data_IF_919449513235
#
_entry.id   IF_919449513235
#
_cell.length_a   1.000
_cell.length_b   1.000
_cell.length_c   1.000
_cell.angle_alpha   90.00
_cell.angle_beta   90.00
_cell.angle_gamma   90.00
#
_symmetry.space_group_name_H-M   'P 1'
#
loop_
_entity.id
_entity.type
_entity.pdbx_description
1 polymer ?
#
# COMPACT_ATOMS: atom_id res chain seq x y z
N UNK A 1 -24.55 -17.02 6.73
CA UNK A 1 -24.25 -16.00 6.04
C UNK A 1 -24.32 -14.78 7.26
N UNK A 2 -23.68 -13.79 6.96
CA UNK A 2 -23.41 -13.21 7.89
C UNK A 2 -23.72 -12.05 7.49
N UNK A 3 -25.30 -11.37 8.51
CA UNK A 3 -25.90 -10.44 8.51
C UNK A 3 -24.94 -8.58 9.12
N UNK A 4 -24.19 -9.28 9.03
CA UNK A 4 -23.24 -7.74 10.29
C UNK A 4 -22.29 -6.97 9.33
N UNK A 5 -22.44 -7.34 7.88
CA UNK A 5 -21.48 -6.54 6.80
C UNK A 5 -22.20 -5.58 6.07
N UNK A 6 -23.86 -5.26 6.51
CA UNK A 6 -24.39 -4.57 5.56
C UNK A 6 -24.69 -3.11 6.84
N UNK A 7 -23.82 -2.75 7.65
CA UNK A 7 -23.57 -0.99 8.44
C UNK A 7 -23.49 -0.01 7.23
N UNK A 8 -24.41 0.64 6.70
CA UNK A 8 -23.70 1.95 5.45
C UNK A 8 -22.69 2.25 5.67
N UNK A 9 -21.21 2.23 5.66
CA UNK A 9 -19.94 2.63 5.51
C UNK A 9 -19.84 4.23 5.45
N UNK A 10 -20.45 5.29 6.02
CA UNK A 10 -20.64 6.59 6.13
C UNK A 10 -18.72 6.84 5.71
N UNK A 11 -18.51 7.23 4.47
CA UNK A 11 -18.01 7.55 4.06
C UNK A 11 -16.96 8.84 4.83
N UNK A 12 -16.52 8.79 5.79
CA UNK A 12 -15.97 9.53 6.30
C UNK A 12 -14.18 9.96 6.09
N UNK A 13 -13.81 10.97 6.14
CA UNK A 13 -11.94 10.78 5.99
C UNK A 13 -11.69 9.49 6.69
N UNK A 14 -10.61 9.00 5.89
CA UNK A 14 -9.53 8.30 7.16
C UNK A 14 -8.85 8.50 8.14
N UNK A 15 -8.77 8.65 9.56
CA UNK A 15 -8.03 9.09 10.28
C UNK A 15 -6.30 8.79 10.17
N UNK A 16 -5.71 9.63 10.44
CA UNK A 16 -4.54 10.04 10.43
C UNK A 16 -4.07 8.76 11.49
N UNK A 17 -2.94 8.48 11.98
CA UNK A 17 -2.62 7.32 12.64
C UNK A 17 -1.55 7.78 13.57
N UNK A 18 -1.08 6.91 14.95
CA UNK A 18 -0.18 8.03 15.75
C UNK A 18 1.16 7.94 15.01
N UNK A 19 2.12 9.06 15.16
CA UNK A 19 3.63 9.04 14.24
C UNK A 19 4.02 8.15 14.83
N UNK A 20 5.32 7.26 13.92
CA UNK A 20 6.52 6.21 14.80
C UNK A 20 7.49 7.24 16.01
N UNK A 21 7.13 7.12 17.48
CA UNK A 21 8.25 8.34 17.79
C UNK A 21 9.57 7.65 17.59
N UNK A 22 10.38 8.50 18.33
CA UNK A 22 11.88 8.13 18.45
C UNK A 22 12.24 6.91 19.10
N UNK A 23 12.43 5.88 18.89
CA UNK A 23 13.15 4.31 20.28
C UNK A 23 11.89 3.88 19.81
N UNK A 24 10.32 3.65 18.82
CA UNK A 24 9.82 3.09 19.11
C UNK A 24 9.89 1.48 18.89
N UNK A 25 8.96 0.75 18.84
CA UNK A 25 9.06 -0.32 18.52
C UNK A 25 7.97 -1.30 17.36
N UNK A 26 8.57 -1.27 16.64
CA UNK A 26 8.13 -2.15 15.29
C UNK A 26 7.83 -3.66 15.16
N UNK A 27 6.58 -3.94 15.36
CA UNK A 27 6.45 -4.96 14.92
C UNK A 27 6.65 -5.88 13.41
N UNK A 28 7.57 -6.80 13.41
CA UNK A 28 7.14 -7.51 12.29
C UNK A 28 6.07 -9.02 12.03
N UNK A 29 5.85 -8.95 11.23
CA UNK A 29 4.90 -9.83 10.56
C UNK A 29 4.89 -10.33 9.16
N UNK A 30 4.90 -11.64 9.29
CA UNK A 30 4.47 -12.40 7.92
C UNK A 30 3.30 -12.30 7.50
N UNK A 31 2.54 -11.88 6.92
CA UNK A 31 0.79 -12.07 6.36
C UNK A 31 0.46 -12.84 5.13
N UNK A 32 1.40 -12.93 4.42
CA UNK A 32 1.94 -13.56 3.29
C UNK A 32 2.94 -14.98 3.32
N UNK A 33 3.98 -14.62 2.37
CA UNK A 33 4.93 -15.58 2.00
C UNK A 33 5.80 -16.05 2.96
N UNK A 34 6.42 -16.81 2.62
CA UNK A 34 7.43 -17.46 3.96
C UNK A 34 8.71 -15.92 3.43
N UNK A 35 9.58 -16.05 4.25
CA UNK A 35 11.25 -15.58 3.84
C UNK A 35 12.08 -16.29 4.69
N UNK A 36 13.11 -15.63 4.37
CA UNK A 36 14.62 -16.46 5.29
C UNK A 36 14.69 -14.80 6.18
N UNK A 37 14.24 -14.51 7.10
CA UNK A 37 15.19 -13.44 7.57
C UNK A 37 16.96 -13.58 8.43
N UNK A 38 17.65 -12.83 8.43
CA UNK A 38 18.65 -12.72 8.96
C UNK A 38 18.10 -11.65 10.62
N UNK A 39 17.84 -12.33 11.09
CA UNK A 39 17.48 -11.73 12.48
C UNK A 39 18.67 -10.81 13.45
N UNK A 40 19.78 -11.25 13.19
CA UNK A 40 21.14 -10.51 13.80
C UNK A 40 20.73 -8.63 12.84
N UNK A 41 21.40 -8.79 11.32
CA UNK A 41 21.53 -8.35 10.76
C UNK A 41 19.44 -7.21 11.06
N UNK A 42 19.16 -7.42 10.86
CA UNK A 42 17.58 -7.00 10.72
C UNK A 42 17.13 -6.23 12.17
N UNK A 43 17.94 -6.80 13.45
CA UNK A 43 17.96 -6.05 14.34
C UNK A 43 18.97 -5.18 14.87
N UNK A 44 20.24 -5.08 14.18
CA UNK A 44 21.29 -4.34 13.99
C UNK A 44 21.01 -3.03 13.29
N UNK A 45 20.07 -3.41 11.86
CA UNK A 45 19.53 -1.93 11.23
C UNK A 45 18.75 -1.45 11.67
N UNK A 46 17.62 -1.69 12.27
CA UNK A 46 16.71 -1.25 12.80
C UNK A 46 16.90 -0.40 14.15
N UNK A 47 17.98 -0.89 14.86
CA UNK A 47 18.58 -0.56 16.40
C UNK A 47 19.75 1.13 15.84
N UNK A 48 20.14 0.94 14.70
CA UNK A 48 20.93 1.74 14.21
C UNK A 48 20.46 3.30 13.63
N UNK A 49 19.13 3.02 13.57
CA UNK A 49 18.08 4.11 13.43
C UNK A 49 17.64 3.98 14.70
N UNK A 50 17.28 4.29 15.93
CA UNK A 50 16.77 4.27 16.92
C UNK A 50 15.69 3.45 16.85
N UNK A 51 15.35 2.44 16.36
CA UNK A 51 13.71 1.51 16.50
C UNK A 51 14.25 0.02 16.98
N UNK A 52 13.42 -0.09 17.69
CA UNK A 52 13.48 -1.40 18.63
C UNK A 52 12.59 -2.51 17.26
N UNK A 53 13.01 -4.09 17.01
CA UNK A 53 12.47 -4.78 16.36
C UNK A 53 11.91 -5.67 17.09
N UNK A 54 10.40 -5.93 17.03
CA UNK A 54 10.12 -6.91 17.66
C UNK A 54 9.23 -8.25 16.50
N UNK A 55 10.05 -8.90 16.38
CA UNK A 55 9.42 -10.45 15.57
C UNK A 55 8.55 -11.09 16.30
N UNK A 56 7.67 -11.09 15.31
CA UNK A 56 6.11 -12.52 15.96
C UNK A 56 6.61 -13.95 15.30
N UNK A 57 5.91 -14.23 16.03
CA UNK A 57 5.88 -16.32 15.48
C UNK A 57 5.80 -16.69 14.45
N UNK A 58 5.02 -16.45 13.50
CA UNK A 58 4.89 -16.72 12.11
C UNK A 58 5.71 -15.98 11.47
N UNK A 59 6.89 -15.19 11.71
CA UNK A 59 7.57 -15.06 10.93
C UNK A 59 8.78 -16.32 10.55
N UNK A 60 8.83 -17.09 11.78
CA UNK A 60 9.57 -18.07 11.33
C UNK A 60 9.04 -19.11 10.49
N UNK A 61 7.56 -19.64 10.31
CA UNK A 61 7.06 -20.15 9.86
C UNK A 61 6.92 -20.49 8.27
N UNK A 62 6.80 -21.60 8.10
CA UNK A 62 6.24 -21.89 6.29
C UNK A 62 5.34 -23.01 6.17
N UNK A 63 4.31 -22.76 5.40
CA UNK A 63 3.91 -23.95 5.32
C UNK A 63 3.43 -23.57 3.48
N UNK A 64 4.61 -24.43 2.75
CA UNK A 64 4.46 -24.57 1.25
C UNK A 64 5.10 -22.81 0.54
N UNK A 65 4.24 -22.32 0.23
CA UNK A 65 4.38 -20.73 -0.74
C UNK A 65 3.64 -19.43 0.69
N UNK A 66 3.28 -19.89 1.70
CA UNK A 66 2.69 -19.39 3.10
C UNK A 66 3.46 -19.61 4.19
N UNK A 67 3.80 -17.86 4.93
CA UNK A 67 4.27 -18.00 6.18
C UNK A 67 3.53 -18.96 6.95
N UNK A 68 3.73 -19.94 7.26
CA UNK A 68 2.47 -20.62 8.56
C UNK A 68 1.13 -20.84 7.68
N UNK A 69 0.63 -21.37 8.43
CA UNK A 69 -1.24 -21.22 8.04
C UNK A 69 -1.92 -20.17 8.73
N UNK A 70 -3.46 -19.63 8.13
CA UNK A 70 -4.04 -18.63 8.00
C UNK A 70 -4.18 -18.13 9.62
N UNK A 71 -4.29 -19.40 10.30
CA UNK A 71 -4.54 -19.13 11.63
C UNK A 71 -3.43 -18.52 12.80
N UNK A 72 -2.06 -18.65 12.40
CA UNK A 72 -0.78 -18.32 12.96
C UNK A 72 -1.21 -16.58 12.32
N UNK A 73 -1.12 -16.21 11.03
CA UNK A 73 -0.86 -15.32 10.07
C UNK A 73 -2.01 -13.96 10.85
N UNK A 74 -3.02 -14.56 10.92
CA UNK A 74 -4.22 -14.16 11.28
C UNK A 74 -4.27 -13.45 12.75
N UNK A 75 -3.71 -14.45 13.75
CA UNK A 75 -3.37 -14.15 15.25
C UNK A 75 -1.97 -12.97 15.45
N UNK A 76 -0.61 -13.50 14.87
CA UNK A 76 0.37 -12.37 14.21
C UNK A 76 0.01 -10.89 14.20
N UNK A 77 -1.55 -11.16 13.06
CA UNK A 77 -1.98 -9.07 12.79
C UNK A 77 -2.71 -8.89 13.84
N UNK A 78 -3.52 -9.60 14.21
CA UNK A 78 -4.00 -8.95 15.29
C UNK A 78 -3.81 -9.12 16.97
N UNK A 79 -2.45 -9.67 17.22
CA UNK A 79 -1.39 -9.47 18.57
C UNK A 79 -0.62 -8.29 17.94
N UNK A 80 -0.09 -7.83 16.60
CA UNK A 80 0.82 -6.53 16.80
C UNK A 80 -0.19 -5.40 16.87
N UNK A 81 -1.79 -5.59 16.41
CA UNK A 81 -2.41 -4.23 16.81
C UNK A 81 -2.73 -4.67 18.03
N UNK A 82 -2.50 -5.84 18.77
CA UNK A 82 -3.14 -4.88 20.33
C UNK A 82 -2.88 -4.89 21.00
N UNK A 83 -1.32 -5.35 20.75
CA UNK A 83 -0.02 -4.94 21.76
C UNK A 83 0.14 -3.25 21.98
N UNK A 84 0.00 -2.87 22.84
CA UNK A 84 -0.13 -1.41 23.62
C UNK A 84 1.89 -0.80 23.19
N UNK A 85 2.48 -1.83 23.65
CA UNK A 85 3.87 -1.43 23.30
C UNK A 85 4.90 -1.65 21.56
N UNK A 86 3.69 -1.83 21.23
CA UNK A 86 3.76 -1.81 19.07
C UNK A 86 3.48 -0.32 18.93
N UNK A 87 4.32 0.82 17.93
CA UNK A 87 4.08 1.98 18.25
C UNK A 87 4.22 1.71 16.20
N UNK A 88 4.20 0.47 15.54
CA UNK A 88 4.51 0.44 14.11
C UNK A 88 4.59 -1.22 13.13
N UNK A 89 3.55 -1.36 12.80
CA UNK A 89 3.79 -2.78 12.09
C UNK A 89 4.30 -2.91 10.34
N UNK A 90 5.12 -3.36 10.65
CA UNK A 90 5.86 -3.84 9.38
C UNK A 90 5.60 -5.17 8.83
N UNK A 91 5.02 -5.39 7.53
CA UNK A 91 5.12 -6.71 6.42
C UNK A 91 6.81 -7.28 6.08
N UNK A 92 6.78 -8.69 6.35
CA UNK A 92 8.21 -9.07 6.35
C UNK A 92 8.34 -9.11 4.32
N UNK A 93 6.84 -9.60 3.91
CA UNK A 93 7.20 -9.72 2.17
C UNK A 93 5.77 -9.64 1.98
N UNK A 94 5.72 -9.25 1.02
CA UNK A 94 4.66 -9.94 -0.13
C UNK A 94 4.74 -11.39 -0.52
N UNK A 95 4.32 -11.54 -1.66
CA UNK A 95 3.97 -13.39 -2.06
C UNK A 95 2.83 -13.48 -2.16
N UNK A 96 2.07 -14.34 -1.50
CA UNK A 96 0.86 -14.49 -1.85
C UNK A 96 0.31 -14.85 -0.25
N UNK A 97 -1.18 -14.71 -0.26
CA UNK A 97 -1.65 -15.04 0.66
C UNK A 97 -2.84 -14.38 2.23
N UNK A 98 -2.50 -13.19 1.65
CA UNK A 98 -3.07 -11.79 2.68
C UNK A 98 -4.69 -12.03 2.06
N UNK A 99 -4.81 -12.21 1.33
CA UNK A 99 -6.55 -12.23 0.52
C UNK A 99 -6.94 -13.68 1.44
N UNK A 100 -6.97 -14.34 1.76
CA UNK A 100 -7.17 -15.62 2.86
C UNK A 100 -7.08 -15.57 4.27
N UNK A 101 -6.83 -13.91 5.06
CA UNK A 101 -7.07 -13.54 6.04
C UNK A 101 -8.36 -12.65 6.04
N UNK A 102 -8.75 -12.03 5.29
CA UNK A 102 -9.47 -11.07 5.33
C UNK A 102 -10.73 -11.10 5.75
N UNK A 103 -11.50 -11.97 5.63
CA UNK A 103 -12.39 -12.62 6.48
C UNK A 103 -12.72 -13.10 7.84
N UNK A 104 -11.16 -13.31 8.29
CA UNK A 104 -11.01 -13.74 10.08
C UNK A 104 -10.67 -12.10 10.79
N UNK A 105 -10.19 -11.27 9.91
CA UNK A 105 -9.60 -9.64 10.35
C UNK A 105 -10.70 -9.16 11.40
N UNK A 106 -10.50 -9.38 12.97
CA UNK A 106 -10.99 -8.21 13.65
C UNK A 106 -11.04 -6.75 13.39
N UNK A 107 -11.71 -6.17 12.37
CA UNK A 107 -11.64 -4.94 12.41
C UNK A 107 -11.89 -3.56 12.93
N UNK A 108 -12.76 -3.95 13.99
CA UNK A 108 -13.04 -3.57 15.74
C UNK A 108 -11.74 -3.46 16.56
N UNK A 109 -10.77 -4.40 16.59
CA UNK A 109 -10.06 -4.45 17.24
C UNK A 109 -8.67 -3.51 16.60
N UNK A 110 -8.72 -3.48 15.48
CA UNK A 110 -7.98 -2.35 14.41
C UNK A 110 -8.50 -1.06 14.78
N UNK A 111 -9.19 -0.92 14.40
CA UNK A 111 -9.65 0.47 14.98
C UNK A 111 -9.64 0.90 15.97
N UNK A 112 -9.57 0.58 17.33
CA UNK A 112 -9.07 0.68 18.77
C UNK A 112 -7.81 1.26 18.98
N UNK A 113 -7.10 0.39 17.93
CA UNK A 113 -5.91 0.38 18.10
C UNK A 113 -4.98 0.73 16.78
N UNK A 114 -5.03 2.16 16.06
CA UNK A 114 -4.76 2.39 14.87
C UNK A 114 -2.95 2.66 14.91
N UNK A 115 -1.76 2.20 13.95
CA UNK A 115 -0.89 2.03 13.71
C UNK A 115 -0.42 1.86 12.90
N UNK A 116 0.69 2.60 11.83
CA UNK A 116 1.43 2.77 11.08
C UNK A 116 2.05 1.05 9.90
N UNK A 117 0.57 0.58 9.58
CA UNK A 117 0.97 -0.58 8.74
C UNK A 117 1.03 -0.22 7.68
N UNK A 118 2.58 -1.37 7.09
CA UNK A 118 3.55 -0.81 6.07
C UNK A 118 3.71 -2.21 5.31
N UNK A 119 3.79 -1.84 4.19
CA UNK A 119 3.40 -3.12 3.02
C UNK A 119 3.66 -2.89 1.68
N UNK A 120 3.46 -3.42 0.95
CA UNK A 120 3.27 -3.53 -0.46
C UNK A 120 3.08 -4.59 -1.47
N UNK A 121 2.84 -5.05 -2.65
CA UNK A 121 2.65 -6.11 -3.58
C UNK A 121 1.42 -6.75 -3.02
N UNK A 122 1.67 -8.03 -2.51
CA UNK A 122 0.26 -8.77 -2.39
C UNK A 122 -0.28 -8.30 -0.83
N UNK A 123 0.61 -7.29 -0.25
CA UNK A 123 -0.48 -6.81 1.20
C UNK A 123 -1.36 -5.46 1.02
N UNK A 124 -1.77 -5.51 -0.47
CA UNK A 124 -2.40 -4.36 -1.26
C UNK A 124 -4.19 -4.94 -0.56
N UNK A 125 -4.17 -6.22 -0.42
CA UNK A 125 -5.57 -7.04 0.01
C UNK A 125 -5.65 -6.14 1.85
N UNK A 126 -5.09 -6.32 2.48
CA UNK A 126 -4.72 -5.83 3.66
C UNK A 126 -5.11 -4.43 3.76
N UNK A 127 -4.27 -3.72 2.95
CA UNK A 127 -4.25 -2.03 2.69
C UNK A 127 -6.00 -1.64 2.42
N UNK A 128 -6.43 -2.16 1.34
CA UNK A 128 -8.36 -2.22 1.25
C UNK A 128 -9.00 -1.90 2.02
N UNK A 129 -8.62 -3.60 2.58
CA UNK A 129 -9.74 -3.80 3.83
C UNK A 129 -9.54 -3.05 4.92
N UNK A 130 -7.79 -2.64 5.54
CA UNK A 130 -7.95 -1.78 6.99
C UNK A 130 -8.44 -0.66 6.59
N UNK A 131 -8.14 0.53 5.67
CA UNK A 131 -8.65 1.63 4.79
C UNK A 131 -10.39 1.12 4.92
N UNK A 132 -10.85 0.63 4.13
CA UNK A 132 -12.29 0.46 4.05
C UNK A 132 -12.88 0.14 5.74
N UNK A 133 -12.19 -0.93 6.62
CA UNK A 133 -13.44 -1.33 7.56
C UNK A 133 -13.19 -0.98 8.69
N UNK A 134 -11.61 -0.71 9.00
CA UNK A 134 -11.20 -0.34 10.16
C UNK A 134 -11.13 1.69 10.31
N UNK A 135 -10.86 2.03 9.05
CA UNK A 135 -10.75 3.56 8.63
C UNK A 135 -9.76 4.41 8.87
N UNK A 136 -8.91 3.86 8.76
CA UNK A 136 -7.56 4.53 9.13
C UNK A 136 -6.36 4.41 8.09
N UNK A 137 -5.67 5.68 7.81
CA UNK A 137 -4.75 5.68 6.59
C UNK A 137 -3.48 4.61 7.17
N UNK A 138 -3.21 3.46 5.78
CA UNK A 138 -1.64 3.00 6.03
C UNK A 138 -0.87 3.00 4.94
N UNK A 139 0.55 2.43 4.97
CA UNK A 139 1.26 2.68 4.21
C UNK A 139 2.14 1.77 3.03
N UNK A 140 1.51 2.10 2.07
CA UNK A 140 2.31 1.13 0.74
C UNK A 140 3.79 1.62 0.70
N UNK A 141 4.69 0.85 0.76
CA UNK A 141 6.17 0.87 1.20
C UNK A 141 7.01 -0.02 1.50
N UNK A 142 8.57 -0.04 1.25
CA UNK A 142 9.12 -0.70 1.49
C UNK A 142 9.19 -1.75 3.17
N UNK A 143 9.52 -2.96 2.34
CA UNK A 143 9.30 -3.89 3.55
C UNK A 143 10.53 -4.02 3.99
N UNK A 144 11.02 -5.40 4.89
CA UNK A 144 12.37 -5.40 5.79
C UNK A 144 13.04 -6.51 5.42
N UNK A 145 11.94 -7.23 4.37
CA UNK A 145 13.02 -8.37 4.01
C UNK A 145 13.13 -8.35 2.22
N UNK A 146 12.16 -7.67 1.62
CA UNK A 146 11.98 -7.43 0.34
C UNK A 146 12.90 -6.35 0.07
N UNK A 147 13.02 -5.23 0.87
CA UNK A 147 13.51 -3.66 0.37
C UNK A 147 14.79 -3.57 1.15
N UNK A 148 14.59 -3.58 2.25
CA UNK A 148 15.42 -3.26 3.79
C UNK A 148 16.02 -4.42 4.70
N UNK A 149 16.83 -4.32 5.30
CA UNK A 149 18.38 -3.67 4.72
C UNK A 149 18.32 -4.60 3.36
N UNK A 150 19.32 -3.35 2.11
CA UNK A 150 19.94 -3.67 1.17
C UNK A 150 19.98 -2.14 0.70
N UNK A 151 20.36 -2.42 -0.82
CA UNK A 151 21.06 -1.44 -1.68
C UNK A 151 19.67 -0.57 -2.58
N UNK A 152 18.55 -0.05 -1.82
CA UNK A 152 17.55 0.55 -2.08
C UNK A 152 18.32 2.16 -2.36
N UNK A 153 17.90 2.77 -3.65
CA UNK A 153 18.36 4.17 -3.76
C UNK A 153 17.01 4.98 -2.93
N UNK A 154 17.97 6.04 -2.42
CA UNK A 154 17.06 6.79 -1.52
C UNK A 154 16.30 7.79 -2.52
N UNK A 155 15.03 8.04 -2.24
CA UNK A 155 14.64 8.30 -1.17
C UNK A 155 13.94 6.92 -0.38
N UNK A 156 13.54 6.26 -0.87
CA UNK A 156 13.31 4.83 -0.23
C UNK A 156 13.16 4.85 0.97
N UNK A 157 14.49 4.56 1.56
CA UNK A 157 14.47 4.89 3.52
C UNK A 157 14.39 6.06 4.18
N UNK A 158 14.77 7.16 3.69
CA UNK A 158 14.19 8.77 4.07
C UNK A 158 12.69 8.50 4.16
N UNK A 159 12.35 8.59 2.87
CA UNK A 159 11.00 8.95 2.64
C UNK A 159 9.84 7.98 3.45
N UNK A 160 10.43 7.02 3.78
CA UNK A 160 9.93 5.98 4.73
C UNK A 160 9.81 6.55 5.94
N UNK A 161 11.21 6.91 6.36
CA UNK A 161 11.00 7.23 7.89
C UNK A 161 10.23 8.69 8.16
N UNK A 162 10.36 9.73 7.32
CA UNK A 162 9.93 10.68 7.22
C UNK A 162 7.96 10.66 7.22
N UNK A 163 7.85 9.76 6.51
CA UNK A 163 6.67 9.72 6.48
C UNK A 163 5.64 9.47 7.53
N UNK A 164 6.33 8.29 8.41
CA UNK A 164 5.89 8.03 9.31
C UNK A 164 6.47 8.48 10.73
N UNK A 165 7.15 9.45 10.88
CA UNK A 165 7.31 10.28 11.78
C UNK A 165 6.61 11.53 12.04
N UNK A 166 5.85 11.85 10.88
CA UNK A 166 5.26 13.13 10.34
C UNK A 166 6.29 14.48 9.94
N UNK A 167 7.54 14.03 9.62
CA UNK A 167 8.11 14.71 9.09
C UNK A 167 8.16 15.18 7.22
N UNK A 168 8.17 14.56 6.61
CA UNK A 168 7.07 14.42 5.42
C UNK A 168 6.66 15.96 4.92
N UNK A 169 7.17 16.33 3.40
CA UNK A 169 6.99 17.80 3.33
C UNK A 169 5.55 17.50 2.43
N UNK A 170 4.47 18.19 2.50
CA UNK A 170 2.66 18.41 1.97
C UNK A 170 3.12 17.94 0.37
N UNK A 171 3.91 18.64 -0.18
CA UNK A 171 4.27 17.85 -1.61
C UNK A 171 5.48 17.21 -1.73
N UNK A 172 4.52 15.92 -1.79
CA UNK A 172 5.50 14.51 -1.87
C UNK A 172 6.29 14.46 -2.88
N UNK A 173 7.83 14.11 -3.06
CA UNK A 173 8.75 14.35 -3.56
C UNK A 173 9.16 13.42 -4.10
N UNK A 174 9.85 13.32 -5.48
CA UNK A 174 9.74 12.91 -6.51
C UNK A 174 11.33 12.83 -6.96
N UNK A 175 12.25 11.98 -7.15
CA UNK A 175 13.16 11.73 -7.75
C UNK A 175 13.69 12.35 -8.49
N UNK A 176 13.94 13.76 -9.27
CA UNK A 176 14.31 14.30 -10.18
C UNK A 176 15.09 13.29 -11.98
N UNK A 177 16.01 12.10 -11.01
CA UNK A 177 16.33 11.16 -11.92
C UNK A 177 15.29 10.57 -12.82
N UNK A 178 14.35 10.34 -12.58
CA UNK A 178 13.15 9.13 -12.97
C UNK A 178 12.22 10.53 -13.44
N UNK A 179 11.79 10.40 -14.98
CA UNK A 179 11.02 10.89 -15.32
C UNK A 179 9.52 10.85 -15.06
N UNK A 180 8.68 11.85 -14.91
CA UNK A 180 7.06 11.88 -14.79
C UNK A 180 6.38 12.04 -15.80
N UNK A 181 5.33 11.31 -16.12
CA UNK A 181 4.46 11.62 -17.79
C UNK A 181 3.50 11.55 -17.26
N UNK A 182 2.91 13.01 -17.68
CA UNK A 182 1.07 13.38 -18.14
C UNK A 182 0.83 12.42 -18.87
N UNK A 183 0.00 11.20 -18.22
CA UNK A 183 -0.70 10.84 -20.10
C UNK A 183 -2.28 11.21 -20.08
N UNK A 184 -2.91 11.80 -18.91
CA UNK A 184 -4.32 12.48 -18.94
C UNK A 184 -4.03 14.36 -18.20
N UNK A 185 -4.31 15.37 -19.11
CA UNK A 185 -4.01 16.45 -18.18
C UNK A 185 -4.65 16.62 -17.04
N UNK A 186 -4.62 18.09 -16.12
CA UNK A 186 -5.83 18.66 -14.88
C UNK A 186 -5.44 17.66 -13.63
N UNK A 187 -6.14 18.18 -12.75
CA UNK A 187 -5.75 18.55 -11.17
C UNK A 187 -7.14 18.07 -10.62
N UNK A 188 -7.05 17.35 -9.79
CA UNK A 188 -8.33 16.21 -8.93
C UNK A 188 -7.72 16.14 -7.41
N UNK A 189 -8.39 16.29 -6.53
CA UNK A 189 -8.51 15.72 -4.60
C UNK A 189 -9.21 14.92 -4.82
N UNK A 190 -8.29 13.50 -4.30
CA UNK A 190 -9.58 12.47 -3.50
C UNK A 190 -8.56 11.66 -2.49
N UNK A 191 -9.77 10.72 -2.06
CA UNK A 191 -8.40 9.66 -1.34
C UNK A 191 -7.67 8.69 -1.96
N UNK A 192 -6.37 8.98 -1.89
CA UNK A 192 -5.62 7.61 -2.42
C UNK A 192 -5.73 6.52 -1.98
N UNK A 193 -6.14 5.51 -2.78
CA UNK A 193 -6.24 3.95 -2.56
C UNK A 193 -5.73 3.26 -3.94
N UNK A 194 -5.22 2.14 -3.67
CA UNK A 194 -5.02 1.31 -4.89
C UNK A 194 -4.09 0.82 -3.91
N UNK A 195 -2.76 -0.12 -5.13
CA UNK A 195 -1.84 -0.57 -4.68
C UNK A 195 -1.41 -1.69 -6.09
N UNK A 196 -1.11 -3.00 -5.69
CA UNK A 196 -0.67 -4.24 -6.55
C UNK A 196 -2.31 -4.77 -7.39
N UNK A 197 -2.16 -3.95 -8.50
CA UNK A 197 -3.11 -4.30 -9.64
C UNK A 197 -3.93 -5.26 -9.87
N UNK A 198 -2.85 -6.35 -9.66
CA UNK A 198 -3.55 -7.78 -10.09
C UNK A 198 -4.20 -8.18 -8.38
N UNK A 199 -3.78 -7.66 -7.38
CA UNK A 199 -4.58 -7.94 -6.12
C UNK A 199 -5.88 -6.65 -6.18
N UNK A 200 -5.65 -5.40 -6.35
CA UNK A 200 -6.83 -5.08 -6.86
C UNK A 200 -7.91 -5.88 -7.29
N UNK A 201 -7.25 -6.43 -8.53
CA UNK A 201 -8.75 -7.88 -9.23
C UNK A 201 -8.85 -8.41 -8.88
N UNK A 202 -8.21 -8.82 -7.85
CA UNK A 202 -7.83 -10.53 -7.24
C UNK A 202 -9.30 -10.10 -6.58
N UNK A 203 -9.71 -8.52 -5.59
CA UNK A 203 -10.39 -8.73 -5.08
C UNK A 203 -12.25 -8.06 -5.22
N UNK A 204 -12.33 -8.37 -6.19
CA UNK A 204 -13.82 -7.35 -7.32
C UNK A 204 -14.47 -8.49 -6.81
N UNK A 205 -15.87 -7.81 -6.64
CA UNK A 205 -16.44 -8.92 -6.74
C UNK A 205 -16.76 -9.89 -4.52
N UNK A 206 -15.95 -9.58 -4.27
CA UNK A 206 -16.01 -9.57 -2.70
C UNK A 206 -16.53 -8.74 -1.82
N UNK A 207 -16.41 -8.58 -0.93
CA UNK A 207 -16.80 -7.72 0.42
C UNK A 207 -15.94 -6.58 0.39
N UNK A 208 -14.34 -7.22 0.28
CA UNK A 208 -13.16 -6.29 0.45
C UNK A 208 -12.92 -6.27 -0.62
N UNK A 209 -13.50 -5.34 -1.49
CA UNK A 209 -13.08 -5.14 -3.23
C UNK A 209 -12.91 -3.45 -3.10
N UNK A 210 -11.92 -2.71 -3.97
CA UNK A 210 -11.69 -1.52 -3.72
C UNK A 210 -13.51 -0.83 -3.39
N UNK A 211 -13.09 0.16 -3.05
CA UNK A 211 -14.09 1.15 -2.81
C UNK A 211 -13.75 2.43 -3.36
N UNK A 212 -14.34 2.69 -4.82
CA UNK A 212 -13.65 3.51 -6.12
C UNK A 212 -14.32 5.16 -5.95
N UNK A 213 -15.16 4.91 -4.74
CA UNK A 213 -16.34 6.25 -4.56
C UNK A 213 -15.00 7.52 -4.74
N UNK A 214 -14.61 8.73 -5.65
CA UNK A 214 -14.19 9.60 -5.37
C UNK A 214 -12.84 9.62 -4.77
N UNK A 215 -12.08 8.14 -5.78
CA UNK A 215 -10.50 8.05 -4.82
C UNK A 215 -9.85 9.17 -6.57
N UNK A 216 -8.24 9.02 -5.95
CA UNK A 216 -6.90 8.70 -6.68
C UNK A 216 -6.69 7.55 -6.62
N UNK A 217 -6.52 6.51 -7.49
CA UNK A 217 -6.71 5.25 -7.77
C UNK A 217 -5.13 4.87 -8.25
N UNK A 218 -3.98 4.55 -7.05
CA UNK A 218 -3.29 4.02 -7.71
C UNK A 218 -2.87 2.60 -7.66
N UNK A 219 -2.11 2.54 -8.63
CA UNK A 219 -1.55 1.00 -9.87
C UNK A 219 0.05 1.06 -9.72
N UNK A 220 0.14 -0.47 -9.35
CA UNK A 220 1.58 -0.65 -9.84
C UNK A 220 0.93 -2.18 -10.23
N UNK A 221 1.94 -2.51 -10.74
CA UNK A 221 2.66 -4.24 -10.99
C UNK A 221 3.87 -4.67 -11.05
N UNK A 222 4.17 -5.68 -11.16
CA UNK A 222 5.19 -6.53 -11.51
C UNK A 222 5.63 -8.17 -12.17
N UNK A 223 5.91 -8.15 -13.41
CA UNK A 223 6.38 -9.56 -14.25
C UNK A 223 4.95 -9.63 -14.87
N UNK A 224 3.73 -8.51 -15.14
CA UNK A 224 2.74 -8.74 -15.66
C UNK A 224 2.85 -8.47 -17.30
N UNK A 225 2.99 -9.51 -18.50
CA UNK A 225 2.88 -8.89 -19.81
C UNK A 225 2.18 -8.17 -19.95
N UNK A 226 2.47 -6.53 -20.86
CA UNK A 226 1.30 -5.94 -21.33
C UNK A 226 -0.12 -5.94 -21.57
N UNK A 227 -0.52 -7.75 -22.55
CA UNK A 227 -2.07 -8.13 -22.59
C UNK A 227 -2.26 -8.46 -21.17
N UNK A 228 -1.81 -8.79 -19.81
CA UNK A 228 -2.63 -8.94 -18.64
C UNK A 228 -2.75 -7.88 -18.39
N UNK A 229 -1.79 -6.58 -18.39
CA UNK A 229 -2.01 -5.58 -17.63
C UNK A 229 -3.29 -4.94 -18.34
N UNK A 230 -3.56 -4.80 -20.07
CA UNK A 230 -4.99 -4.62 -20.28
C UNK A 230 -5.79 -5.39 -19.72
N UNK A 231 -6.04 -6.78 -19.60
CA UNK A 231 -6.80 -7.59 -19.25
C UNK A 231 -7.21 -7.00 -17.78
N UNK A 232 -6.59 -6.79 -16.78
CA UNK A 232 -6.72 -5.96 -15.62
C UNK A 232 -7.46 -4.97 -15.77
N UNK A 233 -6.93 -4.12 -16.33
CA UNK A 233 -7.89 -2.48 -16.74
C UNK A 233 -8.97 -2.94 -17.31
N UNK A 234 -9.30 -3.69 -18.27
CA UNK A 234 -10.48 -4.60 -18.84
C UNK A 234 -11.43 -4.48 -17.76
N UNK A 235 -11.11 -5.93 -17.18
CA UNK A 235 -11.67 -6.33 -15.79
C UNK A 235 -12.28 -4.91 -14.79
N UNK A 236 -11.19 -4.26 -14.03
CA UNK A 236 -11.28 -2.92 -13.48
C UNK A 236 -12.50 -2.17 -14.49
N UNK A 237 -12.50 -1.73 -15.47
CA UNK A 237 -13.45 -1.42 -16.51
C UNK A 237 -15.20 -1.77 -16.42
N UNK A 238 -15.06 -3.50 -17.11
CA UNK A 238 -16.61 -4.35 -16.88
C UNK A 238 -16.93 -4.59 -15.56
N UNK A 239 -16.23 -4.12 -14.71
CA UNK A 239 -16.89 -4.13 -13.03
C UNK A 239 -17.19 -2.73 -12.65
N UNK A 240 -17.16 -1.52 -13.32
CA UNK A 240 -17.79 -0.55 -13.49
C UNK A 240 -16.44 0.30 -12.02
N UNK A 241 -15.53 -0.15 -11.68
CA UNK A 241 -14.36 0.51 -10.95
C UNK A 241 -13.37 1.64 -11.58
N UNK A 242 -13.54 2.04 -13.12
CA UNK A 242 -13.28 3.32 -13.33
C UNK A 242 -14.09 4.31 -13.23
N UNK A 243 -15.61 4.13 -13.32
CA UNK A 243 -16.38 4.93 -13.26
C UNK A 243 -16.73 6.05 -11.91
N UNK A 244 -15.76 6.28 -11.12
CA UNK A 244 -16.00 7.39 -9.69
C UNK A 244 -15.00 7.81 -9.63
N UNK A 245 -13.88 7.59 -10.21
CA UNK A 245 -12.33 7.96 -9.99
C UNK A 245 -12.30 9.27 -10.43
N UNK A 246 -11.24 9.80 -9.25
CA UNK A 246 -11.28 10.88 -9.60
C UNK A 246 -9.56 11.79 -10.26
N UNK A 247 -8.79 10.35 -9.96
CA UNK A 247 -7.53 10.65 -10.81
C UNK A 247 -7.18 9.31 -11.05
N UNK A 248 -5.96 8.80 -11.62
CA UNK A 248 -5.13 7.52 -11.35
C UNK A 248 -3.52 8.31 -11.88
N UNK A 249 -2.67 7.93 -10.39
CA UNK A 249 -1.65 7.80 -10.33
C UNK A 249 -1.06 6.50 -10.65
N UNK A 250 0.28 6.51 -11.51
CA UNK A 250 1.05 5.25 -11.78
C UNK A 250 2.05 4.96 -11.64
N UNK A 251 2.44 3.86 -10.79
CA UNK A 251 3.52 3.28 -10.28
C UNK A 251 4.31 2.98 -10.91
N UNK A 252 5.18 1.96 -10.63
CA UNK A 252 5.88 1.48 -11.57
C UNK A 252 5.10 -0.30 -12.15
N UNK A 253 5.63 -0.02 -13.30
CA UNK A 253 5.19 -1.93 -13.86
C UNK A 253 6.50 -2.27 -14.20
N UNK A 254 7.03 -3.23 -13.20
CA UNK A 254 8.42 -3.61 -13.19
C UNK A 254 8.34 -4.62 -14.35
N UNK A 255 9.38 -4.99 -15.25
CA UNK A 255 9.18 -6.01 -16.62
C UNK A 255 8.39 -5.34 -17.90
N UNK A 256 7.95 -4.23 -18.04
CA UNK A 256 6.69 -3.58 -18.99
C UNK A 256 7.48 -2.33 -19.59
N UNK A 257 7.56 -2.96 -20.73
CA UNK A 257 8.07 -1.56 -22.05
C UNK A 257 7.32 -0.13 -21.80
N UNK A 258 7.71 0.77 -21.14
CA UNK A 258 7.22 1.67 -20.53
C UNK A 258 6.28 2.37 -21.81
N UNK A 259 7.21 2.50 -22.92
CA UNK A 259 6.24 3.26 -24.11
C UNK A 259 5.18 2.40 -24.33
N UNK A 260 5.17 1.00 -25.06
CA UNK A 260 3.67 0.49 -24.71
C UNK A 260 3.06 0.61 -23.90
N UNK A 261 3.41 0.69 -22.53
CA UNK A 261 2.52 0.48 -20.97
C UNK A 261 1.76 2.29 -21.01
N UNK A 262 2.34 3.17 -21.49
CA UNK A 262 1.59 4.62 -21.79
C UNK A 262 0.97 4.71 -22.69
N UNK A 263 0.99 4.10 -23.74
CA UNK A 263 0.24 3.85 -24.93
C UNK A 263 -1.38 3.08 -24.39
N UNK A 264 -0.67 1.77 -24.06
CA UNK A 264 -2.31 1.04 -23.41
C UNK A 264 -3.13 1.91 -22.57
N UNK A 265 -2.39 2.87 -21.23
CA UNK A 265 -2.78 3.40 -20.09
C UNK A 265 -3.37 4.35 -20.91
N UNK A 266 -3.50 5.36 -21.73
CA UNK A 266 -4.02 6.17 -22.62
C UNK A 266 -5.31 6.04 -23.28
N UNK A 267 -5.18 4.84 -24.03
CA UNK A 267 -6.01 3.99 -24.49
C UNK A 267 -7.37 3.89 -23.36
N UNK A 268 -7.21 3.41 -22.51
CA UNK A 268 -8.02 2.72 -21.28
C UNK A 268 -8.52 3.82 -20.32
N UNK A 269 -7.61 5.06 -20.17
CA UNK A 269 -7.23 6.06 -19.32
C UNK A 269 -8.10 7.24 -19.49
N UNK A 270 -7.73 7.46 -20.64
CA UNK A 270 -7.30 8.92 -21.87
C UNK A 270 -8.66 9.53 -21.17
N UNK A 271 -10.03 8.23 -22.14
CA UNK A 271 -11.85 8.50 -22.26
C UNK A 271 -12.34 9.24 -20.91
N UNK A 272 -11.37 8.67 -19.84
CA UNK A 272 -12.48 9.26 -18.56
C UNK A 272 -12.43 10.66 -17.79
N UNK A 273 -12.00 11.18 -18.81
CA UNK A 273 -11.20 12.73 -18.58
C UNK A 273 -11.11 12.90 -17.21
N UNK A 274 -10.39 12.65 -16.46
CA UNK A 274 -9.63 12.65 -15.71
C UNK A 274 -8.10 12.70 -15.38
N UNK A 275 -7.31 13.48 -14.21
CA UNK A 275 -5.76 13.72 -14.37
C UNK A 275 -5.36 12.15 -14.46
N UNK A 276 -3.96 11.32 -15.11
CA UNK A 276 -3.65 10.73 -14.84
C UNK A 276 -2.08 11.30 -14.95
N UNK A 277 -1.30 10.55 -14.04
CA UNK A 277 0.08 10.68 -14.12
C UNK A 277 1.27 9.52 -14.08
N UNK A 278 1.89 9.31 -14.48
CA UNK A 278 2.40 7.85 -14.53
C UNK A 278 3.94 8.26 -14.68
N UNK A 279 4.66 6.81 -13.84
CA UNK A 279 6.27 7.28 -13.75
C UNK A 279 6.50 7.42 -12.44
N UNK A 280 5.13 7.21 -11.46
CA UNK A 280 5.68 7.82 -10.01
C UNK A 280 6.72 6.47 -9.42
N UNK A 281 7.41 6.74 -8.41
CA UNK A 281 8.28 5.51 -8.16
C UNK A 281 7.82 4.88 -7.20
N UNK A 282 7.14 4.54 -7.51
CA UNK A 282 6.34 3.53 -6.18
C UNK A 282 5.94 1.82 -6.41
N UNK A 283 6.25 0.84 -5.59
CA UNK A 283 5.97 -0.46 -6.41
C UNK A 283 7.08 -1.64 -6.05
N UNK A 284 7.27 -2.36 -7.38
CA UNK A 284 8.41 -2.89 -7.19
C UNK A 284 9.75 -2.33 -7.99
N UNK A 285 10.02 -1.08 -7.65
CA UNK A 285 10.72 -0.60 -8.32
C UNK A 285 12.19 0.11 -6.82
N UNK A 286 12.91 0.72 -7.59
CA UNK A 286 14.25 1.12 -6.71
C UNK A 286 14.63 2.54 -7.46
N UNK A 287 14.61 4.03 -6.58
CA UNK A 287 13.80 3.30 -5.20
C UNK A 287 12.10 3.24 -5.29
N UNK A 288 11.91 2.88 -4.03
CA UNK A 288 10.31 2.63 -3.82
C UNK A 288 9.77 3.69 -3.06
N UNK A 289 9.32 4.75 -3.29
CA UNK A 289 8.65 6.03 -2.60
C UNK A 289 7.15 5.24 -1.79
N UNK A 290 7.05 5.70 -0.37
CA UNK A 290 5.55 5.28 0.25
C UNK A 290 5.25 6.11 -0.08
N UNK A 291 3.90 5.61 -0.31
CA UNK A 291 2.49 6.15 -0.20
C UNK A 291 1.73 5.91 0.74
N UNK A 292 1.21 7.34 1.27
CA UNK A 292 -0.12 6.63 2.68
C UNK A 292 -1.56 6.75 1.52
N UNK A 293 -1.76 5.48 1.72
CA UNK A 293 -3.03 5.09 1.50
C UNK A 293 -4.36 5.39 2.35
N UNK A 294 -5.37 5.53 1.94
CA UNK A 294 -6.71 6.24 2.49
C UNK A 294 -6.78 7.70 2.79
N UNK A 295 -4.93 8.43 2.85
CA UNK A 295 -5.04 10.04 3.11
C UNK A 295 -5.67 10.49 1.93
N UNK A 296 -5.90 11.77 2.38
CA UNK A 296 -6.05 12.82 1.12
C UNK A 296 -5.64 13.53 0.59
N UNK A 297 -5.39 13.32 -0.80
CA UNK A 297 -4.31 14.12 -1.41
C UNK A 297 -5.15 14.68 -3.10
N UNK A 298 -4.03 15.55 -3.48
CA UNK A 298 -4.59 16.24 -4.50
C UNK A 298 -3.28 15.89 -5.46
N UNK A 299 -3.62 15.11 -6.99
CA UNK A 299 -2.74 14.69 -8.02
C UNK A 299 -3.05 16.13 -8.94
N UNK A 300 -1.73 16.48 -9.31
CA UNK A 300 -1.55 17.84 -10.09
C UNK A 300 -0.79 17.36 -11.42
N UNK A 301 -1.71 16.15 -12.17
CA UNK A 301 -0.78 15.90 -13.43
C UNK A 301 -0.18 17.09 -14.37
N UNK A 302 -0.73 18.02 -14.45
CA UNK A 302 -0.63 19.33 -15.35
C UNK A 302 1.27 19.78 -14.38
N UNK A 303 1.44 19.77 -12.88
CA UNK A 303 2.40 20.52 -12.43
C UNK A 303 3.60 18.90 -11.96
N UNK A 304 2.57 17.57 -12.20
CA UNK A 304 3.37 16.54 -12.11
C UNK A 304 3.54 16.13 -10.88
N UNK A 305 2.57 16.66 -9.60
CA UNK A 305 3.17 16.45 -8.28
C UNK A 305 1.68 15.84 -7.60
N UNK A 306 2.11 14.86 -6.23
CA UNK A 306 1.42 14.36 -5.79
C UNK A 306 1.42 15.37 -4.09
N UNK A 307 0.25 16.01 -3.48
CA UNK A 307 -0.08 17.02 -2.49
C UNK A 307 -0.95 15.92 -1.34
N UNK A 308 -0.09 16.04 -0.09
CA UNK A 308 -0.51 15.85 0.84
C UNK A 308 -1.75 16.72 1.19
N UNK A 309 -3.26 16.49 1.43
CA UNK A 309 -4.41 17.84 2.09
C UNK A 309 -4.56 17.65 3.25
N UNK A 310 -4.23 16.68 4.11
CA UNK A 310 -4.31 16.22 5.37
C UNK A 310 -2.93 15.65 6.48
N UNK A 311 -2.48 15.91 7.23
CA UNK A 311 -1.56 14.89 8.02
C UNK A 311 -2.12 13.49 8.12
N UNK A 312 -1.03 12.31 7.78
CA UNK A 312 -1.34 11.10 7.43
C UNK A 312 -1.01 10.67 8.74
N UNK A 313 0.05 11.38 9.70
CA UNK A 313 0.39 10.55 11.62
C UNK A 313 0.20 11.75 11.86
N UNK A 314 -0.19 11.77 13.46
CA UNK A 314 -0.47 12.62 14.53
C UNK A 314 0.32 12.84 16.13
#
# INVERSE_FOLDING_TARGET
>A
MNSRLTAQVSYKAHSAVPALPAGGVIALIAPAGPAELDLELATQWMAARGYQLRVLPGVWEKDGYLAGSDAVRLRDLHDAFADESVDAIFCLRGGYGSPRLLAGIDFALLRRNPKPFVGYSDITALHLAITRYAGFVTFHGAMLNADLPGNKLEPTESGLWQMLSGQQSPVLEHPPAFALTTLAPGSASGRLLGGNLSMICATIGSAFELDDEGIILFIEDVNEPLYRVDRLLTHLRLAGKLNRLRGVLVGDFAGVDSVALHRLLQQELGPLGIPVLAGWRSGHCNPNLTLPLGAQVRLDADQQQLVLEQPVVT
#
